data_IF_535306896590
#
_entry.id   IF_535306896590
#
_cell.length_a   1.000
_cell.length_b   1.000
_cell.length_c   1.000
_cell.angle_alpha   90.00
_cell.angle_beta   90.00
_cell.angle_gamma   90.00
#
_symmetry.space_group_name_H-M   'P 1'
#
loop_
_entity.id
_entity.type
_entity.pdbx_description
1 polymer ?
#
# COMPACT_ATOMS: atom_id res chain seq x y z
N UNK A 1 17.49 16.57 15.36
CA UNK A 1 17.75 15.54 14.28
C UNK A 1 17.68 14.25 14.70
N UNK A 2 18.56 13.60 15.57
CA UNK A 2 18.52 12.58 15.84
C UNK A 2 17.50 11.40 16.70
N UNK A 3 16.66 12.39 17.74
CA UNK A 3 15.54 11.99 18.12
C UNK A 3 14.39 11.55 17.52
N UNK A 4 14.12 11.74 16.08
CA UNK A 4 13.32 11.43 15.37
C UNK A 4 13.75 10.52 14.69
N UNK A 5 14.73 10.00 14.08
CA UNK A 5 15.63 8.37 13.92
C UNK A 5 15.11 7.55 14.91
N UNK A 6 15.52 7.88 16.49
CA UNK A 6 15.14 6.89 17.39
C UNK A 6 13.71 6.48 17.14
N UNK A 7 12.70 7.44 17.67
CA UNK A 7 11.53 7.21 17.52
C UNK A 7 11.18 6.39 16.41
N UNK A 8 11.36 6.72 14.86
CA UNK A 8 11.00 6.48 13.57
C UNK A 8 11.27 4.73 14.01
N UNK A 9 12.57 4.32 14.44
CA UNK A 9 12.79 2.78 14.76
C UNK A 9 11.92 1.69 15.48
N UNK A 10 11.21 2.66 15.99
CA UNK A 10 10.60 2.02 17.34
C UNK A 10 8.55 1.75 16.49
N UNK A 11 8.68 2.55 15.71
CA UNK A 11 7.24 2.74 14.82
C UNK A 11 6.82 1.43 14.57
N UNK A 12 5.49 0.87 14.70
CA UNK A 12 5.01 0.08 14.49
C UNK A 12 3.49 -0.35 13.44
N UNK A 13 3.27 1.07 13.57
CA UNK A 13 1.75 1.48 12.54
C UNK A 13 2.43 3.14 12.27
N UNK A 14 2.27 3.22 10.53
CA UNK A 14 2.46 4.17 9.86
C UNK A 14 1.60 4.51 8.90
N UNK A 15 0.75 5.73 8.93
CA UNK A 15 0.00 6.01 7.54
C UNK A 15 0.60 6.89 7.20
N UNK A 16 0.44 6.88 5.51
CA UNK A 16 0.27 8.28 4.61
C UNK A 16 -1.13 8.14 4.11
N UNK A 17 -1.23 9.73 4.53
CA UNK A 17 -2.32 9.92 4.04
C UNK A 17 -2.57 10.71 2.13
N UNK A 18 -3.58 10.29 1.53
CA UNK A 18 -3.51 11.21 0.54
C UNK A 18 -3.41 12.39 0.55
N UNK A 19 -2.66 13.13 -0.32
CA UNK A 19 -2.48 14.91 -0.16
C UNK A 19 -3.89 15.61 -0.27
N UNK A 20 -4.45 16.10 0.92
CA UNK A 20 -5.34 16.87 0.85
C UNK A 20 -5.42 17.92 -0.26
N UNK A 21 -6.82 18.07 -0.59
CA UNK A 21 -6.69 18.91 -1.90
C UNK A 21 -6.60 20.31 -1.30
N UNK A 22 -5.39 21.00 -2.57
CA UNK A 22 -5.06 22.03 -2.04
C UNK A 22 -5.21 23.14 -0.81
N UNK A 23 -4.29 22.67 0.31
CA UNK A 23 -4.62 23.56 1.17
C UNK A 23 -2.78 24.10 2.04
N UNK A 24 -1.71 25.12 1.60
CA UNK A 24 -0.96 24.78 2.29
C UNK A 24 0.43 24.35 1.57
N UNK A 25 0.77 23.14 2.02
CA UNK A 25 1.16 22.20 1.11
C UNK A 25 1.70 21.61 -0.23
N UNK A 26 0.84 22.05 -1.26
CA UNK A 26 0.93 21.98 -2.39
C UNK A 26 2.54 22.37 -3.19
N UNK A 27 3.19 23.45 -2.31
CA UNK A 27 4.58 23.22 -3.43
C UNK A 27 5.57 22.61 -2.37
N UNK A 28 5.66 21.72 -1.38
CA UNK A 28 6.71 20.97 -1.19
C UNK A 28 6.00 19.68 -1.88
N UNK A 29 5.12 19.12 -2.31
CA UNK A 29 4.99 18.08 -2.83
C UNK A 29 5.16 17.90 -4.27
N UNK A 30 5.66 19.00 -4.49
CA UNK A 30 5.84 18.85 -6.31
C UNK A 30 7.29 18.78 -7.04
N UNK A 31 7.96 18.47 -6.30
CA UNK A 31 9.42 18.17 -6.19
C UNK A 31 10.32 16.59 -5.89
N UNK A 32 9.57 16.15 -5.23
CA UNK A 32 10.08 15.15 -4.75
C UNK A 32 9.91 13.71 -6.07
N UNK A 33 10.96 13.19 -6.57
CA UNK A 33 10.40 11.69 -7.22
C UNK A 33 10.05 11.08 -6.15
N UNK A 34 9.07 10.77 -6.21
CA UNK A 34 8.04 9.65 -4.97
C UNK A 34 8.39 8.27 -5.26
N UNK A 35 9.00 7.81 -5.73
CA UNK A 35 9.51 6.58 -5.60
C UNK A 35 10.16 6.60 -4.17
N UNK A 36 11.64 7.74 -3.78
CA UNK A 36 12.63 7.57 -2.51
C UNK A 36 11.85 7.56 -1.56
N UNK A 37 10.83 8.72 -1.17
CA UNK A 37 10.01 8.90 0.04
C UNK A 37 9.76 7.68 0.74
N UNK A 38 9.09 6.87 0.37
CA UNK A 38 8.52 5.39 0.56
C UNK A 38 9.83 4.30 0.96
N UNK A 39 10.67 4.65 0.42
CA UNK A 39 11.30 3.52 0.35
C UNK A 39 12.55 4.24 1.48
N UNK A 40 13.15 5.78 1.60
CA UNK A 40 13.89 5.78 2.34
C UNK A 40 12.81 5.76 4.24
N UNK A 41 12.05 5.95 4.13
CA UNK A 41 10.78 5.92 5.43
C UNK A 41 10.69 4.16 5.63
N UNK A 42 10.50 3.42 4.74
CA UNK A 42 10.77 1.80 4.87
C UNK A 42 12.06 1.29 5.33
N UNK A 43 13.00 2.18 5.05
CA UNK A 43 14.02 1.79 5.26
C UNK A 43 14.34 2.54 7.24
N UNK A 44 13.64 3.49 7.24
CA UNK A 44 14.17 4.38 8.63
C UNK A 44 13.12 3.06 9.65
N UNK A 45 12.43 2.81 9.57
CA UNK A 45 11.32 1.67 10.07
C UNK A 45 11.34 0.43 9.99
N UNK A 46 12.26 -0.47 10.44
CA UNK A 46 12.29 -1.72 10.14
C UNK A 46 11.59 -2.61 10.87
N UNK A 47 10.84 -2.31 12.03
CA UNK A 47 9.83 -3.27 12.56
C UNK A 47 8.36 -2.66 12.46
N UNK A 48 7.93 -2.36 11.50
CA UNK A 48 6.94 -1.80 10.64
C UNK A 48 5.92 -2.87 10.80
N UNK A 49 4.76 -2.76 11.01
CA UNK A 49 4.05 -4.49 11.54
C UNK A 49 2.73 -3.47 10.70
N UNK A 50 2.20 -2.92 10.53
CA UNK A 50 1.19 -2.24 10.01
C UNK A 50 1.23 -0.47 9.35
N UNK A 51 0.85 -0.92 8.36
CA UNK A 51 0.92 0.34 7.06
C UNK A 51 0.01 0.74 6.20
N UNK A 52 -0.48 1.86 5.98
CA UNK A 52 -2.22 1.97 5.46
C UNK A 52 -1.28 3.37 4.71
N UNK A 53 -1.54 3.40 3.31
CA UNK A 53 -1.40 4.00 2.22
C UNK A 53 -2.40 4.66 1.30
N UNK A 54 -2.64 6.01 1.10
CA UNK A 54 -3.05 6.25 0.10
C UNK A 54 -2.51 6.33 -1.13
N UNK A 55 -3.43 6.14 -2.10
CA UNK A 55 -3.06 6.47 -3.80
C UNK A 55 -2.16 7.75 -4.51
N UNK A 56 -2.64 9.12 -3.77
CA UNK A 56 -1.64 9.67 -3.85
C UNK A 56 -0.79 10.34 -3.18
N UNK A 57 -0.37 9.68 -2.20
CA UNK A 57 0.95 9.80 -0.91
C UNK A 57 1.84 8.98 -1.54
N UNK A 58 1.81 7.95 -2.44
CA UNK A 58 3.29 7.28 -2.96
C UNK A 58 3.04 6.49 -4.48
N UNK A 59 4.44 6.73 -5.40
CA UNK A 59 4.45 5.80 -6.43
C UNK A 59 3.91 4.20 -6.82
N UNK A 60 3.13 4.35 -7.14
CA UNK A 60 2.36 2.62 -7.24
C UNK A 60 3.42 1.89 -8.07
N UNK A 61 3.91 1.99 -9.21
CA UNK A 61 4.34 1.15 -9.99
C UNK A 61 5.77 0.50 -8.59
N UNK A 62 5.91 0.99 -7.86
CA UNK A 62 7.02 -0.01 -6.95
C UNK A 62 6.12 -0.56 -5.41
N UNK A 63 5.72 -0.01 -5.18
CA UNK A 63 4.88 -0.37 -3.63
C UNK A 63 5.16 -1.50 -3.52
N UNK A 64 4.63 -2.37 -4.46
CA UNK A 64 4.49 -4.26 -4.09
C UNK A 64 5.83 -4.74 -3.97
N UNK A 65 6.78 -3.88 -4.88
CA UNK A 65 8.03 -4.55 -4.41
C UNK A 65 8.99 -3.68 -3.19
N UNK A 66 8.56 -2.87 -3.09
CA UNK A 66 8.85 -2.39 -1.61
C UNK A 66 8.63 -2.67 -0.39
N UNK A 67 7.34 -2.80 -0.71
CA UNK A 67 6.47 -3.87 0.50
C UNK A 67 7.31 -5.85 1.10
N UNK A 68 7.27 -6.21 -0.35
CA UNK A 68 8.38 -7.56 0.03
C UNK A 68 9.56 -7.31 0.55
N UNK A 69 9.82 -6.15 1.34
CA UNK A 69 11.18 -5.84 1.64
C UNK A 69 11.29 -5.40 3.43
N UNK A 70 9.31 -5.60 3.81
CA UNK A 70 9.06 -5.19 4.88
C UNK A 70 9.19 -6.26 5.73
N UNK A 71 10.09 -7.29 5.91
CA UNK A 71 10.02 -8.24 6.68
C UNK A 71 9.04 -8.53 8.18
N UNK A 72 8.77 -7.71 8.54
CA UNK A 72 7.63 -7.59 10.27
C UNK A 72 6.26 -7.18 9.60
N UNK A 73 5.68 -6.55 8.85
CA UNK A 73 4.92 -6.35 8.16
C UNK A 73 3.92 -7.35 8.30
N UNK A 74 2.16 -6.89 8.81
CA UNK A 74 1.52 -7.76 9.79
C UNK A 74 0.04 -7.60 8.78
N UNK A 75 -0.04 -6.14 8.75
CA UNK A 75 -1.67 -5.47 8.02
C UNK A 75 -0.54 -4.71 7.18
N UNK A 76 -1.40 -4.78 5.66
CA UNK A 76 -0.99 -3.58 5.03
C UNK A 76 -2.56 -3.03 4.57
N UNK A 77 -2.73 -1.95 4.14
CA UNK A 77 -3.92 -1.30 3.91
C UNK A 77 -3.81 0.28 2.37
N UNK A 78 -4.15 -0.46 1.10
CA UNK A 78 -4.16 0.63 -0.02
C UNK A 78 -5.40 1.40 0.26
N UNK A 79 -5.83 2.17 0.06
CA UNK A 79 -6.85 3.14 0.05
C UNK A 79 -6.84 4.16 -0.94
N UNK A 80 -8.25 4.62 -1.69
CA UNK A 80 -8.34 5.67 -2.00
C UNK A 80 -9.46 6.25 -1.43
N UNK A 81 -8.59 7.51 -1.02
CA UNK A 81 -9.55 8.70 -0.48
C UNK A 81 -10.41 9.26 -1.75
N UNK A 82 -12.13 9.03 -1.34
CA UNK A 82 -12.94 9.80 -1.93
C UNK A 82 -13.05 11.12 -2.48
N UNK A 83 -12.50 11.75 -1.47
CA UNK A 83 -11.70 13.59 -1.60
C UNK A 83 -10.55 13.61 -2.76
N UNK A 84 -9.43 12.56 -3.22
CA UNK A 84 -8.88 12.57 -3.91
C UNK A 84 -9.41 13.07 -5.30
N UNK A 85 -8.03 14.10 -5.79
CA UNK A 85 -8.80 14.93 -6.77
C UNK A 85 -8.38 14.15 -8.07
N UNK A 86 -7.56 13.29 -7.97
CA UNK A 86 -7.81 12.20 -9.03
C UNK A 86 -8.13 10.88 -9.22
N UNK A 87 -8.75 10.87 -10.16
CA UNK A 87 -9.90 9.79 -10.36
C UNK A 87 -9.14 7.85 -10.04
N UNK A 88 -9.81 7.00 -9.15
CA UNK A 88 -8.87 6.03 -9.40
C UNK A 88 -8.82 5.41 -10.15
N UNK A 89 -9.61 5.46 -11.46
CA UNK A 89 -9.23 4.55 -12.39
C UNK A 89 -7.78 4.88 -13.01
N UNK A 90 -7.31 6.25 -12.65
CA UNK A 90 -6.34 6.76 -13.48
C UNK A 90 -4.83 6.41 -12.38
N UNK A 91 -5.36 6.17 -11.04
CA UNK A 91 -4.43 5.07 -10.33
C UNK A 91 -3.88 4.12 -10.28
N UNK A 92 -5.15 3.41 -10.99
CA UNK A 92 -5.16 1.81 -11.31
C UNK A 92 -4.27 1.70 -12.62
N UNK A 93 -4.48 2.87 -13.59
CA UNK A 93 -3.54 2.54 -14.72
C UNK A 93 -2.13 2.53 -14.83
N UNK A 94 -1.55 3.41 -13.47
CA UNK A 94 -0.15 3.52 -13.28
C UNK A 94 0.67 1.86 -12.35
N UNK A 95 -0.35 1.34 -11.72
CA UNK A 95 -0.40 0.49 -11.04
C UNK A 95 0.23 -1.19 -11.65
N UNK A 96 1.48 -1.50 -11.43
CA UNK A 96 1.81 -2.96 -11.74
C UNK A 96 1.09 -3.82 -11.36
N UNK A 97 -0.26 -4.15 -12.47
CA UNK A 97 -1.21 -5.51 -12.01
C UNK A 97 -0.09 -6.97 -11.90
N UNK A 98 0.74 -7.00 -12.53
CA UNK A 98 1.44 -8.23 -12.69
C UNK A 98 2.39 -8.25 -11.08
N UNK A 99 3.06 -7.33 -11.20
CA UNK A 99 3.94 -7.29 -9.29
C UNK A 99 2.82 -7.40 -8.13
N UNK A 100 1.74 -6.77 -8.84
CA UNK A 100 0.97 -6.66 -7.36
C UNK A 100 -0.04 -8.56 -7.19
N UNK A 101 -0.01 -8.96 -8.70
CA UNK A 101 -0.46 -10.49 -8.27
C UNK A 101 0.38 -11.05 -8.14
N UNK A 102 1.60 -10.73 -8.38
CA UNK A 102 2.59 -11.79 -7.88
C UNK A 102 3.09 -11.38 -6.31
N UNK A 103 2.68 -10.96 -5.95
CA UNK A 103 3.38 -10.47 -4.67
C UNK A 103 1.62 -11.04 -3.74
N UNK A 104 0.53 -11.03 -3.93
CA UNK A 104 -0.61 -11.39 -3.21
C UNK A 104 -0.21 -13.15 -3.39
N UNK A 105 0.30 -14.03 -4.28
CA UNK A 105 0.59 -15.15 -4.29
C UNK A 105 1.52 -15.33 -3.85
N UNK A 106 2.62 -14.86 -3.11
CA UNK A 106 3.82 -15.04 -2.32
C UNK A 106 3.72 -14.00 -1.59
N UNK A 107 2.74 -13.50 -0.24
CA UNK A 107 2.82 -12.43 0.54
C UNK A 107 3.95 -12.73 1.35
N UNK A 108 4.86 -11.92 1.71
CA UNK A 108 5.84 -11.67 3.14
C UNK A 108 5.34 -12.91 4.27
N UNK A 109 5.75 -13.66 4.75
CA UNK A 109 5.44 -14.66 5.57
C UNK A 109 4.68 -14.05 6.82
N UNK A 110 5.15 -13.00 7.71
CA UNK A 110 4.79 -12.08 8.92
C UNK A 110 3.45 -11.26 8.19
N UNK A 111 2.79 -11.16 7.06
CA UNK A 111 1.66 -10.57 6.50
C UNK A 111 0.61 -11.42 7.08
N UNK A 112 -0.23 -10.90 7.68
CA UNK A 112 -1.93 -11.76 8.10
C UNK A 112 -2.96 -10.85 7.60
N UNK A 113 -2.41 -9.85 6.97
CA UNK A 113 -3.93 -8.83 6.32
C UNK A 113 -3.88 -8.22 5.09
N UNK A 114 -4.69 -7.83 4.05
CA UNK A 114 -4.10 -7.34 3.10
C UNK A 114 -5.45 -6.19 2.85
N UNK A 115 -5.83 -5.15 2.89
CA UNK A 115 -7.23 -4.32 2.91
C UNK A 115 -6.57 -3.71 1.29
N UNK A 116 -7.11 -3.94 0.05
CA UNK A 116 -7.18 -3.44 -1.06
C UNK A 116 -8.73 -2.44 -1.86
N UNK A 117 -8.35 -1.14 -2.65
CA UNK A 117 -9.60 -0.91 -3.12
C UNK A 117 -10.44 -1.51 -3.40
N UNK A 118 -11.79 -1.33 -3.76
CA UNK A 118 -12.60 -1.80 -4.20
C UNK A 118 -12.51 -1.54 -5.66
N UNK A 119 -12.83 -2.35 -6.58
CA UNK A 119 -11.79 -2.91 -8.29
C UNK A 119 -10.37 -2.76 -8.49
N UNK A 120 -9.89 -2.62 -7.51
CA UNK A 120 -8.25 -2.15 -7.87
C UNK A 120 -7.94 -4.21 -8.46
N UNK A 121 -9.25 -5.15 -7.52
CA UNK A 121 -8.40 -6.85 -8.70
C UNK A 121 -9.33 -6.88 -9.85
N UNK A 122 -8.90 -7.36 -10.85
CA UNK A 122 -9.86 -7.33 -11.89
C UNK A 122 -10.84 -8.88 -11.56
N UNK A 123 -12.01 -8.68 -12.62
CA UNK A 123 -12.27 -10.07 -12.53
C UNK A 123 -11.76 -11.39 -13.01
N UNK A 124 -11.05 -11.17 -13.45
CA UNK A 124 -10.19 -12.47 -14.07
C UNK A 124 -9.47 -13.05 -12.77
N UNK A 125 -8.71 -12.03 -11.92
CA UNK A 125 -8.16 -12.53 -11.16
C UNK A 125 -8.94 -13.35 -10.08
N UNK A 126 -9.96 -13.36 -10.00
CA UNK A 126 -10.99 -13.42 -9.09
C UNK A 126 -11.55 -15.10 -9.78
N UNK A 127 -11.90 -15.16 -10.77
CA UNK A 127 -12.17 -16.24 -11.74
C UNK A 127 -10.58 -16.98 -11.69
N UNK A 128 -9.54 -16.73 -12.11
CA UNK A 128 -8.37 -17.44 -11.79
C UNK A 128 -7.91 -18.21 -10.66
N UNK A 129 -8.37 -17.70 -9.12
CA UNK A 129 -7.97 -18.12 -8.05
C UNK A 129 -9.46 -18.84 -7.63
N UNK A 130 -10.43 -18.83 -8.16
CA UNK A 130 -11.84 -19.44 -7.62
C UNK A 130 -12.27 -19.37 -5.98
N UNK A 131 -11.76 -17.98 -5.96
CA UNK A 131 -12.76 -17.24 -4.46
C UNK A 131 -14.34 -17.20 -4.72
N UNK A 132 -14.71 -17.68 -4.31
CA UNK A 132 -16.60 -17.81 -3.45
C UNK A 132 -16.64 -16.65 -3.72
N UNK A 133 -16.73 -15.76 -2.78
CA UNK A 133 -16.66 -14.29 -2.42
C UNK A 133 -15.40 -12.81 -2.87
N UNK A 134 -16.16 -11.88 -3.84
CA UNK A 134 -15.38 -11.45 -4.03
C UNK A 134 -15.25 -9.72 -3.04
N UNK A 135 -15.99 -10.07 -2.09
CA UNK A 135 -15.14 -9.51 -0.76
C UNK A 135 -14.33 -9.77 -0.23
N UNK A 136 -14.22 -10.72 0.22
CA UNK A 136 -12.83 -11.35 1.05
C UNK A 136 -12.31 -12.71 0.50
N UNK A 137 -11.08 -12.56 0.45
CA UNK A 137 -10.51 -14.29 0.46
C UNK A 137 -9.32 -14.53 1.31
N UNK A 138 -9.40 -15.80 1.86
CA UNK A 138 -8.05 -16.15 2.01
C UNK A 138 -6.79 -16.66 0.50
N UNK A 139 -5.90 -15.95 1.17
CA UNK A 139 -4.49 -16.30 0.35
C UNK A 139 -3.56 -17.39 0.77
N UNK A 140 -3.08 -17.91 -0.06
CA UNK A 140 -1.72 -18.66 0.76
C UNK A 140 -1.40 -18.21 1.85
N UNK A 141 -1.17 -19.20 2.96
CA UNK A 141 -0.53 -19.11 4.04
C UNK A 141 -1.22 -18.26 5.37
N UNK A 142 -2.79 -18.36 4.88
CA UNK A 142 -4.11 -18.10 5.76
C UNK A 142 -4.18 -16.38 5.86
N UNK A 143 -3.21 -15.46 5.00
CA UNK A 143 -3.47 -13.92 4.89
C UNK A 143 -4.61 -13.77 4.29
N UNK A 144 -5.41 -12.93 5.01
CA UNK A 144 -6.62 -12.57 4.44
C UNK A 144 -6.79 -11.15 3.79
N UNK A 145 -7.38 -11.02 2.58
CA UNK A 145 -7.55 -9.89 1.52
C UNK A 145 -9.19 -10.21 1.87
N UNK A 146 -9.32 -8.38 2.36
CA UNK A 146 -10.29 -7.63 2.02
C UNK A 146 -10.24 -6.91 1.55
N UNK A 147 -11.28 -6.47 0.56
CA UNK A 147 -11.62 -5.05 0.11
C UNK A 147 -12.40 -3.96 0.90
N UNK A 148 -11.88 -3.07 0.69
CA UNK A 148 -12.08 -2.05 1.37
C UNK A 148 -12.66 -0.45 0.49
N UNK A 149 -13.43 0.07 0.93
CA UNK A 149 -14.42 1.20 0.37
C UNK A 149 -13.61 2.79 0.89
#
# INVERSE_FOLDING_TARGET
MEAIKIVASQLLKFTIRDAEAQGVGAVAQQQQKNGTYLEELIKAMPLLRSLTIGFDGVELSSLFTLLAKLKHLRYFVLRHNKDSPTPLDTHLSQLDFSNLSAWLASPPSSLRMVGLPVGLLRDEWWEENEFGDRRSAVLEKGVELCLVD
#
